data_IF_936287880666
#
_entry.id   IF_936287880666
#
_cell.length_a   1.000
_cell.length_b   1.000
_cell.length_c   1.000
_cell.angle_alpha   90.00
_cell.angle_beta   90.00
_cell.angle_gamma   90.00
#
_symmetry.space_group_name_H-M   'P 1'
#
loop_
_entity.id
_entity.type
_entity.pdbx_description
1 polymer ?
#
# COMPACT_ATOMS: atom_id res chain seq x y z
N UNK A 1 -6.52 -4.50 -3.62
CA UNK A 1 -7.45 -4.17 -5.31
C UNK A 1 -8.44 -5.75 -5.00
N UNK A 2 -7.60 -6.80 -4.48
CA UNK A 2 -8.50 -8.24 -5.03
C UNK A 2 -10.01 -7.73 -3.89
N UNK A 3 -9.95 -7.71 -2.74
CA UNK A 3 -10.98 -6.83 -1.85
C UNK A 3 -12.02 -6.03 -2.42
N UNK A 4 -11.30 -5.47 -3.46
CA UNK A 4 -12.44 -4.24 -3.85
C UNK A 4 -12.71 -4.88 -5.16
N UNK A 5 -12.69 -5.82 -6.08
CA UNK A 5 -13.28 -6.49 -6.91
C UNK A 5 -14.64 -7.36 -5.88
N UNK A 6 -14.21 -7.78 -5.33
CA UNK A 6 -15.08 -8.40 -4.50
C UNK A 6 -16.57 -7.61 -3.97
N UNK A 7 -15.49 -6.49 -3.24
CA UNK A 7 -16.82 -5.44 -2.72
C UNK A 7 -17.77 -4.95 -4.26
N UNK A 8 -17.04 -4.83 -5.22
CA UNK A 8 -17.91 -4.37 -6.60
C UNK A 8 -18.70 -5.51 -7.32
N UNK A 9 -18.44 -6.81 -6.24
CA UNK A 9 -19.35 -8.15 -7.39
C UNK A 9 -20.27 -7.99 -6.05
N UNK A 10 -20.40 -7.45 -4.78
CA UNK A 10 -21.23 -7.57 -3.88
C UNK A 10 -22.63 -6.32 -4.07
N UNK A 11 -21.25 -5.00 -4.52
CA UNK A 11 -22.36 -3.80 -4.87
C UNK A 11 -23.21 -4.36 -6.33
N UNK A 12 -23.11 -5.29 -6.83
CA UNK A 12 -24.39 -5.51 -7.68
C UNK A 12 -25.36 -6.27 -7.47
N UNK A 13 -25.16 -7.30 -6.15
CA UNK A 13 -26.09 -8.30 -5.46
C UNK A 13 -26.97 -6.61 -4.74
N UNK A 14 -26.54 -5.81 -4.59
CA UNK A 14 -27.09 -4.59 -3.52
C UNK A 14 -28.34 -3.63 -4.45
N UNK A 15 -27.38 -3.87 -6.37
CA UNK A 15 -28.20 -3.17 -7.10
C UNK A 15 -29.64 -4.02 -7.40
N UNK A 16 -29.23 -5.11 -7.90
CA UNK A 16 -30.33 -6.06 -8.10
C UNK A 16 -31.38 -6.62 -6.78
N UNK A 17 -30.98 -6.01 -5.49
CA UNK A 17 -31.95 -5.86 -4.22
C UNK A 17 -32.79 -4.83 -4.55
N UNK A 18 -33.00 -4.70 -5.31
CA UNK A 18 -33.97 -3.18 -5.69
C UNK A 18 -35.29 -3.56 -6.37
N UNK A 19 -34.70 -4.71 -6.76
CA UNK A 19 -35.82 -5.78 -7.49
C UNK A 19 -37.10 -6.62 -6.13
N UNK A 20 -36.59 -6.43 -5.41
CA UNK A 20 -37.12 -7.15 -4.51
C UNK A 20 -38.42 -6.42 -2.98
N UNK A 21 -38.88 -7.02 -2.55
CA UNK A 21 -39.70 -6.60 -1.93
C UNK A 21 -39.30 -5.88 -0.88
N UNK A 22 -39.88 -4.78 -0.05
CA UNK A 22 -39.00 -4.01 1.22
C UNK A 22 -40.01 -4.01 1.79
N UNK A 23 -39.43 -4.85 3.24
CA UNK A 23 -40.66 -4.74 4.54
C UNK A 23 -39.92 -3.89 5.28
N UNK A 24 -40.51 -2.81 5.97
CA UNK A 24 -40.11 -1.86 7.01
C UNK A 24 -41.22 -2.30 7.98
N UNK A 25 -40.74 -2.36 9.19
CA UNK A 25 -41.62 -2.22 10.48
C UNK A 25 -41.20 -0.61 11.24
N UNK A 26 -41.77 -0.11 11.65
CA UNK A 26 -42.02 1.13 12.51
C UNK A 26 -42.53 0.72 13.60
N UNK A 27 -41.81 1.33 14.74
CA UNK A 27 -42.71 1.60 16.28
C UNK A 27 -42.45 2.74 16.72
N UNK A 28 -43.37 3.17 17.40
CA UNK A 28 -43.47 5.02 17.61
C UNK A 28 -44.01 4.68 19.13
N UNK A 29 -43.53 5.36 19.88
CA UNK A 29 -43.65 5.42 21.21
C UNK A 29 -43.32 6.85 21.73
N UNK A 30 -44.24 7.14 21.96
CA UNK A 30 -44.58 9.18 22.64
C UNK A 30 -45.55 9.39 24.00
N UNK A 31 -44.87 10.12 24.62
CA UNK A 31 -45.54 10.55 25.09
C UNK A 31 -45.69 12.17 25.51
N UNK A 32 -46.79 12.93 25.63
CA UNK A 32 -46.95 14.28 24.96
C UNK A 32 -47.60 15.07 26.68
N UNK A 33 -46.97 15.77 27.34
CA UNK A 33 -46.88 16.23 28.63
C UNK A 33 -47.78 17.85 28.16
N UNK A 34 -49.11 18.25 28.51
CA UNK A 34 -49.94 19.25 27.79
C UNK A 34 -49.41 20.35 28.91
N UNK A 35 -48.62 21.27 28.70
CA UNK A 35 -48.63 22.41 28.96
C UNK A 35 -49.82 23.79 28.61
N UNK A 36 -50.64 23.19 27.33
CA UNK A 36 -51.46 24.38 27.26
C UNK A 36 -52.84 24.16 27.55
N UNK A 37 -53.14 25.38 27.79
CA UNK A 37 -54.79 25.58 29.00
C UNK A 37 -55.38 24.18 27.80
N UNK A 38 -56.45 23.31 28.11
CA UNK A 38 -56.84 22.75 27.17
C UNK A 38 -56.93 21.09 26.62
N UNK A 39 -55.43 20.82 26.49
CA UNK A 39 -54.63 19.94 25.77
C UNK A 39 -54.49 18.71 26.83
N UNK A 40 -54.73 17.60 27.57
CA UNK A 40 -54.59 16.98 28.28
C UNK A 40 -53.10 15.94 27.98
N UNK A 41 -52.63 15.27 29.02
CA UNK A 41 -51.35 14.28 28.50
C UNK A 41 -51.85 13.18 28.11
N UNK A 42 -51.00 13.35 27.20
CA UNK A 42 -51.33 11.63 25.92
C UNK A 42 -50.22 10.89 26.14
N UNK A 43 -50.78 9.63 26.34
CA UNK A 43 -49.32 9.02 25.29
C UNK A 43 -49.86 8.15 24.52
N UNK A 44 -48.68 7.96 23.26
CA UNK A 44 -49.14 7.48 22.02
C UNK A 44 -48.44 6.05 21.98
N UNK A 45 -48.08 4.98 21.73
CA UNK A 45 -48.14 3.73 20.50
C UNK A 45 -48.54 3.35 19.69
N UNK A 46 -47.69 3.40 18.66
CA UNK A 46 -48.05 3.02 17.05
C UNK A 46 -46.70 1.65 16.92
N UNK A 47 -47.38 1.28 16.01
CA UNK A 47 -46.90 -0.59 15.41
C UNK A 47 -47.55 -0.12 13.94
N UNK A 48 -46.33 0.02 13.06
CA UNK A 48 -46.82 0.19 11.65
C UNK A 48 -45.85 -0.91 10.73
N UNK A 49 -47.02 -1.88 9.71
CA UNK A 49 -45.80 -2.55 8.84
C UNK A 49 -46.18 -2.22 7.68
N UNK A 50 -44.58 -1.41 6.83
CA UNK A 50 -45.19 -1.78 5.13
C UNK A 50 -44.69 -2.35 4.43
N UNK A 51 -44.84 -2.74 3.40
CA UNK A 51 -44.69 -3.88 2.32
C UNK A 51 -44.36 -2.64 1.06
N UNK A 52 -43.19 -2.75 0.48
CA UNK A 52 -42.97 -2.22 -0.90
C UNK A 52 -42.38 -2.76 -1.59
N UNK A 53 -43.29 -2.84 -2.94
CA UNK A 53 -43.18 -4.02 -4.11
C UNK A 53 -42.63 -2.81 -5.35
N UNK A 54 -41.49 -2.67 -5.94
CA UNK A 54 -41.04 -2.06 -7.27
C UNK A 54 -41.27 -3.12 -8.27
N UNK A 55 -43.27 -2.39 -8.84
CA UNK A 55 -43.77 -3.11 -9.89
C UNK A 55 -42.96 -2.41 -11.41
N UNK A 56 -42.82 -1.53 -11.44
CA UNK A 56 -42.62 -0.41 -12.66
C UNK A 56 -41.43 0.84 -12.19
N UNK A 57 -40.46 1.39 -12.51
CA UNK A 57 -39.13 2.01 -12.24
C UNK A 57 -38.47 2.73 -13.11
N UNK A 58 -39.59 2.67 -14.24
CA UNK A 58 -38.86 3.54 -15.94
C UNK A 58 -37.42 3.02 -16.14
N UNK A 59 -37.24 1.75 -15.93
CA UNK A 59 -35.60 1.50 -15.79
C UNK A 59 -34.55 1.72 -15.33
N UNK A 60 -34.89 2.73 -13.96
CA UNK A 60 -33.96 2.95 -13.24
C UNK A 60 -33.25 1.56 -13.15
N UNK A 61 -33.71 0.76 -12.24
CA UNK A 61 -33.01 -0.02 -11.75
C UNK A 61 -32.35 -0.72 -12.62
N UNK A 62 -32.51 -1.17 -13.73
CA UNK A 62 -32.08 -1.94 -14.73
C UNK A 62 -30.79 -1.28 -14.86
N UNK A 63 -31.02 0.51 -15.32
CA UNK A 63 -29.66 1.22 -15.53
C UNK A 63 -28.74 0.96 -13.93
N UNK A 64 -29.12 0.92 -13.26
CA UNK A 64 -28.16 0.89 -11.66
C UNK A 64 -27.87 -0.31 -11.87
N UNK A 65 -28.18 -1.82 -11.97
CA UNK A 65 -27.82 -2.99 -12.24
C UNK A 65 -27.03 -2.66 -12.97
N UNK A 66 -27.05 -1.99 -14.69
CA UNK A 66 -25.94 -1.96 -15.31
C UNK A 66 -24.27 -1.00 -15.11
N UNK A 67 -24.98 -0.07 -14.14
CA UNK A 67 -23.85 1.25 -13.73
C UNK A 67 -22.92 0.18 -12.60
N UNK A 68 -23.68 -0.72 -11.88
CA UNK A 68 -22.38 -1.42 -11.11
C UNK A 68 -21.77 -2.75 -11.69
N UNK A 69 -22.19 -3.18 -12.36
CA UNK A 69 -21.57 -4.45 -13.81
C UNK A 69 -20.38 -3.33 -14.19
N UNK A 70 -20.60 -2.27 -14.82
CA UNK A 70 -19.34 -1.65 -15.51
C UNK A 70 -18.44 -1.01 -14.82
N UNK A 71 -18.71 -0.72 -13.32
CA UNK A 71 -17.99 -0.58 -12.17
C UNK A 71 -16.91 -1.56 -11.82
N UNK A 72 -17.41 -2.90 -11.56
CA UNK A 72 -16.70 -4.04 -11.69
C UNK A 72 -16.16 -4.43 -12.81
N UNK A 73 -16.98 -4.29 -14.11
CA UNK A 73 -15.66 -4.23 -15.43
C UNK A 73 -14.24 -3.49 -15.36
N UNK A 74 -14.52 -2.53 -14.88
CA UNK A 74 -13.70 -1.30 -14.91
C UNK A 74 -12.54 -1.65 -13.84
N UNK A 75 -12.91 -2.17 -12.83
CA UNK A 75 -12.05 -2.82 -11.38
C UNK A 75 -11.15 -3.88 -12.23
N UNK A 76 -11.64 -4.92 -12.73
CA UNK A 76 -11.00 -6.20 -12.83
C UNK A 76 -10.24 -5.68 -14.41
N UNK A 77 -10.57 -4.36 -15.22
CA UNK A 77 -9.31 -4.21 -15.81
C UNK A 77 -8.12 -3.25 -15.27
N UNK A 78 -8.47 -2.72 -14.17
CA UNK A 78 -7.82 -1.57 -13.30
C UNK A 78 -7.06 -2.98 -12.54
N UNK A 79 -7.12 -3.71 -12.19
CA UNK A 79 -6.65 -4.95 -11.57
C UNK A 79 -5.64 -5.63 -12.88
N UNK A 80 -5.84 -5.76 -13.27
CA UNK A 80 -4.64 -5.98 -14.98
C UNK A 80 -4.25 -5.11 -14.96
N UNK A 81 -3.80 -4.01 -15.42
CA UNK A 81 -3.06 -3.15 -15.49
C UNK A 81 -1.85 -2.83 -14.23
N UNK A 82 -2.89 -3.13 -12.57
CA UNK A 82 -1.60 -3.10 -11.27
C UNK A 82 -0.92 -4.11 -12.03
N UNK A 83 -1.66 -5.51 -12.17
CA UNK A 83 -0.20 -6.89 -12.21
C UNK A 83 0.59 -6.38 -13.15
N UNK A 84 0.23 -6.33 -14.49
CA UNK A 84 1.23 -5.82 -15.50
C UNK A 84 2.45 -4.81 -15.48
N UNK A 85 1.61 -3.87 -14.16
CA UNK A 85 2.67 -2.43 -13.70
C UNK A 85 4.04 -3.33 -12.43
N UNK A 86 3.20 -4.18 -11.63
CA UNK A 86 3.85 -5.01 -10.87
C UNK A 86 4.99 -5.67 -11.76
N UNK A 87 5.00 -6.61 -12.15
CA UNK A 87 5.86 -7.30 -12.87
C UNK A 87 6.75 -6.05 -13.66
N UNK A 88 6.86 -5.26 -14.59
CA UNK A 88 7.38 -4.49 -14.96
C UNK A 88 7.85 -3.49 -13.88
N UNK A 89 7.22 -3.42 -12.78
CA UNK A 89 8.63 -2.43 -11.82
C UNK A 89 9.64 -3.40 -10.93
N UNK A 90 9.30 -5.17 -11.15
CA UNK A 90 10.34 -5.88 -10.15
C UNK A 90 11.22 -6.29 -11.43
N UNK A 91 11.01 -6.13 -13.04
CA UNK A 91 11.67 -6.76 -13.89
C UNK A 91 13.01 -5.48 -14.22
N UNK A 92 12.18 -4.22 -13.76
CA UNK A 92 12.70 -3.33 -13.85
C UNK A 92 13.99 -2.89 -12.67
N UNK A 93 13.28 -3.34 -11.45
CA UNK A 93 14.70 -3.22 -10.40
C UNK A 93 15.74 -4.19 -10.37
N UNK A 94 15.19 -5.45 -10.60
CA UNK A 94 15.82 -6.45 -11.36
C UNK A 94 17.25 -5.89 -12.05
N UNK A 95 16.86 -5.44 -13.23
CA UNK A 95 17.96 -5.10 -14.09
C UNK A 95 18.73 -3.73 -13.46
N UNK A 96 18.40 -2.93 -12.44
CA UNK A 96 19.08 -1.97 -11.82
C UNK A 96 19.71 -2.46 -11.21
N UNK A 97 19.45 -3.82 -10.10
CA UNK A 97 20.35 -4.40 -9.42
C UNK A 97 21.81 -4.94 -10.12
N UNK A 98 21.42 -5.37 -11.17
CA UNK A 98 22.16 -6.15 -11.95
C UNK A 98 23.54 -4.98 -12.53
N UNK A 99 22.91 -3.91 -13.00
CA UNK A 99 23.86 -3.14 -13.53
C UNK A 99 24.48 -2.14 -12.39
N UNK A 100 23.93 -2.33 -11.13
CA UNK A 100 24.96 -1.62 -10.42
C UNK A 100 25.82 -2.61 -9.77
N UNK A 101 25.59 -3.96 -9.45
CA UNK A 101 26.37 -5.12 -9.15
C UNK A 101 27.79 -4.81 -10.34
N UNK A 102 27.64 -4.78 -11.89
CA UNK A 102 28.38 -4.57 -12.88
C UNK A 102 29.19 -3.33 -12.76
N UNK A 103 28.59 -1.93 -12.44
CA UNK A 103 29.47 -0.98 -12.30
C UNK A 103 30.32 -0.67 -10.88
N UNK A 104 29.39 -1.61 -9.88
CA UNK A 104 30.47 -2.24 -9.12
C UNK A 104 31.99 -2.77 -9.17
N UNK A 105 31.78 -3.56 -9.72
CA UNK A 105 32.81 -4.83 -10.46
C UNK A 105 33.95 -3.41 -11.42
N UNK A 106 33.25 -2.78 -12.11
CA UNK A 106 33.96 -1.80 -13.47
C UNK A 106 35.07 -1.08 -12.44
N UNK A 107 33.74 -0.21 -11.02
CA UNK A 107 34.70 0.33 -10.10
C UNK A 107 35.97 0.20 -9.84
N UNK A 108 35.75 -0.98 -9.17
CA UNK A 108 37.01 -1.79 -7.89
C UNK A 108 38.14 -2.07 -9.48
N UNK A 109 38.10 -1.99 -10.39
CA UNK A 109 38.58 -2.44 -11.41
C UNK A 109 39.45 -1.34 -11.88
N UNK A 110 38.55 -0.85 -12.02
CA UNK A 110 39.01 1.53 -12.13
C UNK A 110 40.28 2.01 -11.10
N UNK A 111 40.12 1.52 -9.91
CA UNK A 111 40.86 1.67 -8.51
C UNK A 111 42.23 0.80 -8.67
N UNK A 112 42.14 -0.27 -8.87
CA UNK A 112 43.37 -1.29 -9.22
C UNK A 112 44.07 -1.01 -10.44
N UNK A 113 43.58 0.06 -11.51
CA UNK A 113 44.29 0.42 -12.61
C UNK A 113 44.68 2.00 -12.13
N UNK A 114 44.35 2.93 -11.56
CA UNK A 114 44.63 4.20 -10.59
C UNK A 114 45.98 4.04 -9.76
N UNK A 115 45.63 2.47 -8.81
CA UNK A 115 46.73 2.19 -8.03
C UNK A 115 48.24 2.25 -8.80
N UNK A 116 47.80 1.28 -9.69
CA UNK A 116 49.50 0.67 -10.80
C UNK A 116 50.05 1.78 -11.45
N UNK A 117 48.70 2.87 -12.56
CA UNK A 117 49.05 4.37 -12.94
C UNK A 117 50.18 5.17 -11.61
N UNK A 118 49.53 4.79 -10.52
CA UNK A 118 50.19 5.88 -9.33
C UNK A 118 51.31 5.10 -8.77
N UNK A 119 51.72 4.11 -8.84
CA UNK A 119 52.38 3.68 -8.36
C UNK A 119 54.04 3.37 -9.89
N UNK A 120 53.59 3.36 -10.95
CA UNK A 120 54.06 3.87 -12.00
C UNK A 120 54.62 5.38 -11.92
N UNK A 121 53.89 6.66 -11.65
CA UNK A 121 54.32 7.51 -11.84
C UNK A 121 55.03 8.11 -10.53
N UNK A 122 54.96 7.61 -9.04
CA UNK A 122 56.00 7.44 -8.43
C UNK A 122 57.47 6.87 -8.60
N UNK A 123 57.60 6.15 -9.15
CA UNK A 123 58.69 5.25 -9.53
C UNK A 123 59.51 6.58 -10.53
N UNK A 124 58.59 6.65 -11.42
CA UNK A 124 59.38 8.02 -12.61
C UNK A 124 59.48 9.30 -12.11
N UNK A 125 58.99 9.20 -10.63
CA UNK A 125 59.04 10.78 -9.69
C UNK A 125 60.55 10.34 -9.29
N UNK A 126 60.47 9.69 -8.52
CA UNK A 126 61.92 8.97 -7.82
C UNK A 126 63.26 9.30 -8.67
N UNK A 127 63.04 8.87 -10.30
CA UNK A 127 64.34 8.70 -11.03
C UNK A 127 64.02 10.31 -11.51
N UNK A 128 63.35 11.08 -10.86
CA UNK A 128 63.56 12.52 -11.43
C UNK A 128 62.92 12.79 -13.10
N UNK A 129 62.49 11.86 -13.49
CA UNK A 129 61.94 11.83 -14.84
C UNK A 129 60.29 12.79 -15.14
N UNK A 130 59.42 12.75 -13.62
CA UNK A 130 58.30 13.40 -13.53
C UNK A 130 58.36 14.55 -12.49
N UNK A 131 57.09 15.21 -12.64
CA UNK A 131 57.59 16.59 -11.57
C UNK A 131 56.36 16.01 -10.62
N UNK A 132 56.44 16.88 -9.44
CA UNK A 132 55.86 16.40 -7.84
C UNK A 132 53.96 16.99 -8.48
N UNK A 133 53.55 17.62 -9.33
CA UNK A 133 52.43 17.69 -9.67
C UNK A 133 51.65 16.80 -10.49
N UNK A 134 52.64 15.64 -10.86
CA UNK A 134 52.10 14.41 -12.12
C UNK A 134 51.99 13.76 -11.31
N UNK A 135 52.44 13.66 -9.67
CA UNK A 135 52.21 12.29 -8.43
C UNK A 135 50.80 12.92 -7.74
N UNK A 136 50.74 14.00 -7.81
CA UNK A 136 49.47 15.10 -7.21
C UNK A 136 48.44 14.42 -7.54
N UNK A 137 48.49 15.01 -8.61
CA UNK A 137 47.50 14.13 -10.12
C UNK A 137 46.98 12.58 -9.61
N UNK A 138 48.10 11.95 -10.00
CA UNK A 138 48.08 10.51 -10.05
C UNK A 138 47.26 9.93 -8.49
N UNK A 139 47.25 10.70 -7.72
CA UNK A 139 46.94 10.11 -6.36
C UNK A 139 45.32 11.02 -6.17
N UNK A 140 45.32 12.13 -7.07
CA UNK A 140 43.90 12.55 -6.95
C UNK A 140 43.01 11.72 -7.79
N UNK A 141 43.71 11.15 -8.81
CA UNK A 141 42.96 9.79 -9.57
C UNK A 141 42.28 8.86 -9.02
N UNK A 142 43.48 8.63 -8.25
CA UNK A 142 43.36 6.99 -7.23
C UNK A 142 42.44 7.62 -6.08
N UNK A 143 42.20 8.43 -5.43
CA UNK A 143 40.90 9.05 -4.33
C UNK A 143 39.64 9.16 -5.17
N UNK A 144 39.70 9.80 -6.63
CA UNK A 144 38.39 9.74 -6.99
C UNK A 144 38.11 8.43 -7.74
N UNK A 145 38.78 7.37 -7.88
CA UNK A 145 38.48 6.12 -8.17
C UNK A 145 38.31 5.30 -6.90
N UNK A 146 38.19 6.00 -5.61
CA UNK A 146 37.74 5.00 -4.44
C UNK A 146 36.60 5.70 -3.86
N UNK A 147 36.34 6.89 -4.21
CA UNK A 147 35.27 7.84 -4.16
C UNK A 147 33.79 7.04 -4.79
N UNK A 148 34.39 6.47 -6.13
CA UNK A 148 33.55 6.00 -7.29
C UNK A 148 33.21 4.67 -6.41
N UNK A 149 34.42 3.75 -6.23
CA UNK A 149 34.01 2.56 -5.66
C UNK A 149 32.62 2.55 -4.15
N UNK A 150 32.97 3.75 -3.69
CA UNK A 150 32.01 4.00 -2.39
C UNK A 150 30.40 4.15 -2.82
N UNK A 151 30.13 5.04 -4.17
CA UNK A 151 29.34 5.31 -4.43
C UNK A 151 28.37 3.87 -5.29
N UNK A 152 28.75 3.02 -6.14
CA UNK A 152 28.90 2.47 -6.78
C UNK A 152 28.27 0.85 -5.50
N UNK A 153 28.82 1.22 -4.20
CA UNK A 153 28.58 0.18 -3.24
C UNK A 153 27.19 0.61 -2.61
N UNK A 154 27.22 1.91 -2.57
CA UNK A 154 26.02 2.63 -2.17
C UNK A 154 24.74 1.96 -2.96
N UNK A 155 24.94 2.40 -4.00
CA UNK A 155 23.71 2.25 -5.33
C UNK A 155 23.55 0.73 -5.45
N UNK A 156 24.27 -0.33 -5.31
CA UNK A 156 23.79 -1.80 -4.81
C UNK A 156 23.69 -1.95 -3.68
N UNK A 157 23.44 -1.77 -2.68
CA UNK A 157 22.86 -1.62 -1.19
C UNK A 157 20.94 -0.73 -1.64
N UNK A 158 21.15 -0.06 -2.09
CA UNK A 158 19.81 0.76 -2.31
C UNK A 158 18.62 0.08 -3.64
N UNK A 159 19.77 -0.47 -4.85
CA UNK A 159 18.99 -1.57 -5.93
C UNK A 159 18.31 -2.71 -5.12
N UNK A 160 19.00 -3.18 -3.94
CA UNK A 160 18.82 -4.44 -3.11
C UNK A 160 17.59 -3.99 -2.03
N UNK A 161 17.80 -2.94 -1.64
CA UNK A 161 16.37 -2.45 -1.46
C UNK A 161 15.19 -2.25 -2.03
N UNK A 162 15.63 -1.71 -2.88
CA UNK A 162 14.25 -1.78 -4.19
C UNK A 162 13.52 -2.42 -4.86
N UNK A 163 14.75 -3.72 -4.88
CA UNK A 163 14.23 -5.24 -5.40
C UNK A 163 12.99 -5.89 -4.12
N UNK A 164 13.56 -5.68 -2.51
CA UNK A 164 12.39 -6.20 -1.84
C UNK A 164 11.61 -5.30 -1.72
N UNK A 165 11.40 -4.09 -1.59
CA UNK A 165 10.17 -3.29 -2.01
C UNK A 165 8.99 -3.08 -2.76
N UNK A 166 9.76 -3.97 -4.28
CA UNK A 166 8.99 -4.08 -5.56
C UNK A 166 8.40 -5.76 -5.20
N UNK A 167 8.61 -6.16 -4.65
CA UNK A 167 8.41 -8.01 -4.45
C UNK A 167 7.62 -7.69 -2.91
N UNK A 168 7.00 -6.85 -2.20
CA UNK A 168 6.52 -6.33 -1.31
C UNK A 168 7.26 -7.07 0.06
N UNK A 169 8.66 -7.78 -0.28
CA UNK A 169 9.17 -8.19 0.89
C UNK A 169 10.01 -7.18 1.64
N UNK A 170 9.70 -5.79 1.75
CA UNK A 170 10.66 -4.48 2.62
C UNK A 170 9.71 -4.34 3.80
N UNK A 171 9.44 -5.62 5.00
CA UNK A 171 8.60 -4.79 6.02
C UNK A 171 8.99 -5.33 7.59
N UNK A 172 8.88 -5.31 8.31
CA UNK A 172 9.46 -5.93 9.55
C UNK A 172 9.71 -6.69 9.71
N UNK A 173 9.42 -7.75 9.35
CA UNK A 173 8.75 -9.38 9.21
C UNK A 173 10.00 -9.99 8.16
N UNK A 174 10.24 -9.22 6.87
CA UNK A 174 10.68 -9.95 5.96
C UNK A 174 12.03 -9.32 5.98
N UNK A 175 13.02 -8.46 7.02
CA UNK A 175 13.97 -8.43 6.82
C UNK A 175 14.73 -8.36 8.54
N UNK A 176 14.12 -9.42 9.05
CA UNK A 176 14.42 -9.83 10.55
C UNK A 176 14.72 -8.84 11.27
N UNK A 177 13.89 -7.82 11.78
CA UNK A 177 14.20 -6.78 12.85
C UNK A 177 13.68 -7.58 13.81
N UNK A 178 15.10 -6.98 14.86
CA UNK A 178 14.45 -7.27 16.16
C UNK A 178 13.88 -6.46 17.06
N UNK A 179 12.25 -6.14 16.41
CA UNK A 179 11.54 -5.18 16.95
C UNK A 179 9.93 -6.50 17.85
N UNK A 180 9.04 -6.01 18.47
CA UNK A 180 7.99 -6.44 18.79
C UNK A 180 7.03 -6.02 17.83
N UNK A 181 6.21 -6.95 17.08
CA UNK A 181 5.07 -6.57 15.60
C UNK A 181 4.01 -6.55 16.86
N UNK A 182 3.48 -5.62 16.49
CA UNK A 182 1.98 -4.44 16.30
C UNK A 182 0.88 -5.64 15.92
N UNK A 183 0.48 -6.36 16.93
CA UNK A 183 -0.74 -7.32 16.25
C UNK A 183 -2.29 -6.05 16.32
N UNK A 184 -3.00 -5.90 15.23
CA UNK A 184 -4.15 -5.15 15.13
C UNK A 184 -5.38 -6.25 15.92
N UNK A 185 -5.25 -7.01 15.43
CA UNK A 185 -6.45 -8.30 15.50
C UNK A 185 -6.20 -8.14 16.67
N UNK A 186 -5.55 -9.04 17.65
CA UNK A 186 -5.58 -8.83 19.20
C UNK A 186 -6.12 -7.95 19.81
N UNK A 187 -5.66 -6.58 19.59
CA UNK A 187 -6.01 -5.28 20.39
C UNK A 187 -7.71 -5.44 19.91
N UNK A 188 -8.44 -5.73 18.79
CA UNK A 188 -9.83 -5.54 18.09
C UNK A 188 -10.81 -6.43 18.82
N UNK A 189 -10.00 -8.13 19.21
CA UNK A 189 -10.14 -9.14 19.99
C UNK A 189 -10.68 -8.69 21.42
N UNK A 190 -9.85 -7.88 21.83
CA UNK A 190 -10.02 -7.69 23.18
C UNK A 190 -10.89 -6.51 23.83
N UNK A 191 -11.34 -5.59 22.47
CA UNK A 191 -12.39 -4.66 22.59
C UNK A 191 -13.78 -5.31 22.49
N UNK A 192 -13.66 -5.94 21.60
CA UNK A 192 -14.83 -6.55 21.22
C UNK A 192 -15.20 -7.80 22.56
N UNK A 193 -14.92 -8.44 22.85
CA UNK A 193 -15.04 -9.15 23.91
C UNK A 193 -15.54 -8.66 25.03
N UNK A 194 -14.86 -7.11 25.40
CA UNK A 194 -14.92 -6.05 26.36
C UNK A 194 -16.37 -5.86 26.52
N UNK A 195 -16.59 -5.68 25.24
CA UNK A 195 -18.26 -4.66 25.05
C UNK A 195 -19.23 -5.79 25.03
N UNK A 196 -19.30 -7.32 24.32
CA UNK A 196 -19.78 -8.17 24.67
C UNK A 196 -19.81 -8.22 26.12
N UNK A 197 -19.16 -8.82 26.83
CA UNK A 197 -18.79 -9.12 28.21
C UNK A 197 -19.93 -7.80 28.99
N UNK A 198 -19.49 -6.56 28.87
CA UNK A 198 -20.31 -4.93 29.72
C UNK A 198 -21.50 -5.45 29.35
N UNK A 199 -22.17 -5.76 27.82
CA UNK A 199 -23.53 -5.68 27.18
C UNK A 199 -24.32 -6.70 28.28
N UNK A 200 -23.98 -7.99 28.63
CA UNK A 200 -24.31 -9.23 29.05
C UNK A 200 -24.46 -8.86 30.62
N UNK A 201 -23.82 -7.88 30.93
CA UNK A 201 -23.69 -7.77 32.91
C UNK A 201 -24.95 -6.86 32.96
N UNK A 202 -25.10 -6.06 31.87
CA UNK A 202 -26.29 -5.00 31.93
C UNK A 202 -27.61 -5.65 31.88
N UNK A 203 -27.69 -6.72 31.09
CA UNK A 203 -28.73 -7.52 31.55
C UNK A 203 -29.25 -8.84 32.15
N UNK A 204 -27.94 -8.75 33.56
CA UNK A 204 -28.42 -9.51 34.65
C UNK A 204 -28.57 -8.17 35.81
#
# INVERSE_FOLDING_TARGET
AYFSGDAAASAISVAKSAYRPKITLNALAGSSRGQTFGIGDSDQLALAARVSVPIFTSGMNRSRVRKASLAKARLDFELRDLELSIDQIVEQSWHELNASRLALVASNTQVSAAEVAFEGVSLEQELGLRNALDLLNAEQEVLNAKLSVADARYNVSISEFKILMSMGAFHSEGIDLPVSFYNPEGYFEDISDNKMSNLLKKFE
#
